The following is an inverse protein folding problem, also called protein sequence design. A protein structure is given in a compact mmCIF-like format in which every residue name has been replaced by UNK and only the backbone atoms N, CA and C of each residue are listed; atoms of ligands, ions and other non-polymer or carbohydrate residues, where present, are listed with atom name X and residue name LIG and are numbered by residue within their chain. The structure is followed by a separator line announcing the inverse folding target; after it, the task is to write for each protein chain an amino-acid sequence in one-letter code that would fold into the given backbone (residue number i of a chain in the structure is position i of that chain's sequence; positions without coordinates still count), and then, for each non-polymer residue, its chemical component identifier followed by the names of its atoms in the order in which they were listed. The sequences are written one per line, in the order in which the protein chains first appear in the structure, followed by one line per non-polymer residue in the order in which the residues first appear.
data_IF_231888930378
#
_entry.id   IF_231888930378
#
_cell.length_a   1.000
_cell.length_b   1.000
_cell.length_c   1.000
_cell.angle_alpha   90.00
_cell.angle_beta   90.00
_cell.angle_gamma   90.00
#
_symmetry.space_group_name_H-M   'P 1'
#
loop_
_entity.id
_entity.type
_entity.pdbx_description
1 polymer ?
#
# COMPACT_ATOMS: atom_id res chain seq x y z
N UNK A 1 19.43 19.18 14.52
CA UNK A 1 17.72 18.73 14.15
C UNK A 1 16.83 18.43 15.04
N UNK A 2 15.36 18.65 15.10
CA UNK A 2 14.80 18.90 16.35
C UNK A 2 14.32 17.29 16.52
N UNK A 3 14.41 16.99 17.61
CA UNK A 3 14.01 15.68 18.23
C UNK A 3 12.24 14.94 17.46
N UNK A 4 11.25 16.18 17.22
CA UNK A 4 10.47 15.70 16.19
C UNK A 4 10.69 15.16 14.70
N UNK A 5 11.63 15.53 14.09
CA UNK A 5 12.35 15.21 13.03
C UNK A 5 12.20 13.62 13.13
N UNK A 6 13.39 13.67 14.49
CA UNK A 6 13.97 11.45 14.48
C UNK A 6 12.57 11.07 14.69
N UNK A 7 11.61 11.39 15.13
CA UNK A 7 10.23 10.58 15.62
C UNK A 7 9.60 10.14 14.40
N UNK A 8 9.39 11.38 13.31
CA UNK A 8 8.26 11.19 11.89
C UNK A 8 9.25 10.13 11.56
N UNK A 9 9.95 9.93 11.24
CA UNK A 9 10.99 9.15 10.27
C UNK A 9 10.16 7.59 10.56
N UNK A 10 10.75 7.00 12.01
CA UNK A 10 10.65 5.53 12.52
C UNK A 10 8.73 5.44 11.76
N UNK A 11 7.94 6.58 12.58
CA UNK A 11 6.33 6.30 12.34
C UNK A 11 6.11 6.04 10.60
N UNK A 12 6.59 6.98 10.01
CA UNK A 12 5.99 7.37 8.23
C UNK A 12 6.40 5.79 7.86
N UNK A 13 7.53 5.33 8.35
CA UNK A 13 8.35 4.00 7.78
C UNK A 13 7.16 2.98 8.43
N UNK A 14 7.04 2.97 9.83
CA UNK A 14 5.81 1.99 10.10
C UNK A 14 4.22 1.81 9.26
N UNK A 15 4.01 2.83 8.37
CA UNK A 15 3.13 3.42 7.85
C UNK A 15 3.09 2.91 6.54
N UNK A 16 4.10 2.79 6.09
CA UNK A 16 4.25 2.16 5.04
C UNK A 16 4.46 0.59 4.78
N UNK A 17 5.45 0.42 5.83
CA UNK A 17 4.92 -1.34 5.76
C UNK A 17 3.70 -1.65 6.14
N UNK A 18 2.50 -1.25 7.14
CA UNK A 18 1.72 -1.49 7.69
C UNK A 18 0.28 -0.94 6.07
N UNK A 19 0.69 -0.52 5.34
CA UNK A 19 -0.12 0.25 4.24
C UNK A 19 0.17 -0.87 3.13
N UNK A 20 1.77 -1.43 2.95
CA UNK A 20 1.72 -2.33 2.01
C UNK A 20 1.41 -4.04 2.04
N UNK A 21 1.67 -4.03 3.68
CA UNK A 21 0.94 -5.48 3.82
C UNK A 21 -0.84 -5.46 3.49
N UNK A 22 -1.54 -4.36 3.87
CA UNK A 22 -2.73 -4.23 3.62
C UNK A 22 -3.02 -4.48 2.05
N UNK A 23 -2.48 -3.53 1.59
CA UNK A 23 -2.59 -3.54 0.11
C UNK A 23 -2.23 -4.93 -0.18
N UNK A 24 -1.32 -6.01 -0.16
CA UNK A 24 -0.97 -7.20 -0.57
C UNK A 24 -1.97 -8.11 -0.06
N UNK A 25 -2.68 -8.11 1.23
CA UNK A 25 -3.62 -8.84 1.57
C UNK A 25 -5.03 -8.41 0.80
N UNK A 26 -5.31 -7.48 0.61
CA UNK A 26 -6.66 -6.81 -0.51
C UNK A 26 -6.26 -7.34 -1.81
N UNK A 27 -5.05 -7.56 -2.47
CA UNK A 27 -4.82 -8.12 -3.64
C UNK A 27 -4.89 -9.60 -4.03
N UNK A 28 -4.58 -10.41 -2.55
CA UNK A 28 -4.56 -12.02 -3.06
C UNK A 28 -5.93 -11.92 -2.81
N UNK A 29 -6.57 -11.63 -1.76
CA UNK A 29 -7.95 -11.69 -1.51
C UNK A 29 -9.04 -11.38 -3.04
N UNK A 30 -8.19 -10.13 -3.72
CA UNK A 30 -9.26 -10.40 -5.28
C UNK A 30 -8.70 -11.05 -5.95
N UNK A 31 -7.01 -11.98 -5.90
CA UNK A 31 -6.75 -12.57 -6.71
C UNK A 31 -7.77 -13.64 -6.41
N UNK A 32 -7.42 -14.66 -5.59
CA UNK A 32 -8.16 -16.14 -5.40
C UNK A 32 -9.96 -15.81 -5.29
N UNK A 33 -10.68 -14.54 -5.42
CA UNK A 33 -11.64 -14.57 -5.99
C UNK A 33 -12.07 -14.77 -7.33
N UNK A 34 -11.22 -14.25 -8.18
CA UNK A 34 -11.65 -14.52 -9.61
C UNK A 34 -10.62 -15.46 -10.30
N UNK A 35 -9.60 -16.22 -9.40
CA UNK A 35 -8.83 -17.37 -9.78
C UNK A 35 -8.76 -18.21 -8.56
N UNK A 36 -10.02 -18.87 -8.38
CA UNK A 36 -10.02 -19.73 -6.97
C UNK A 36 -8.78 -20.98 -7.27
N UNK A 37 -8.81 -21.46 -8.04
CA UNK A 37 -8.18 -22.55 -8.08
C UNK A 37 -6.33 -22.14 -8.83
N UNK A 38 -6.09 -20.84 -8.70
CA UNK A 38 -4.72 -20.65 -9.17
C UNK A 38 -3.77 -19.72 -8.30
N UNK A 39 -2.66 -19.68 -8.01
CA UNK A 39 -2.01 -18.78 -7.46
C UNK A 39 -1.84 -17.26 -7.95
N UNK A 40 -1.34 -16.51 -7.25
CA UNK A 40 -1.04 -15.09 -7.58
C UNK A 40 0.30 -15.09 -8.58
N UNK A 41 0.66 -14.34 -9.80
CA UNK A 41 1.20 -14.60 -9.95
C UNK A 41 2.37 -14.01 -10.01
N UNK A 42 4.17 -15.23 -9.50
CA UNK A 42 5.21 -14.79 -9.42
C UNK A 42 6.11 -14.31 -10.24
N UNK A 43 6.73 -13.07 -10.20
CA UNK A 43 7.30 -12.32 -11.15
C UNK A 43 8.69 -13.49 -11.33
N UNK A 44 9.04 -14.15 -10.78
CA UNK A 44 10.24 -15.41 -11.09
C UNK A 44 9.71 -16.36 -12.14
N UNK A 45 8.23 -16.46 -12.02
CA UNK A 45 7.98 -17.84 -12.52
C UNK A 45 8.06 -17.61 -14.10
N UNK A 46 8.60 -18.05 -14.97
CA UNK A 46 9.12 -18.12 -16.35
C UNK A 46 8.11 -19.08 -17.32
N UNK A 47 7.36 -19.97 -16.54
CA UNK A 47 5.87 -20.33 -16.78
C UNK A 47 4.76 -19.44 -17.53
N UNK A 48 4.66 -18.11 -16.50
CA UNK A 48 3.76 -17.60 -17.06
C UNK A 48 3.87 -16.53 -17.96
N UNK A 49 3.17 -15.34 -18.65
CA UNK A 49 3.06 -14.76 -19.92
C UNK A 49 3.36 -13.36 -19.03
N UNK A 50 4.77 -13.00 -19.70
CA UNK A 50 5.10 -11.79 -18.83
C UNK A 50 4.36 -11.01 -19.07
N UNK A 51 2.95 -10.57 -20.31
CA UNK A 51 2.20 -9.41 -19.78
C UNK A 51 1.19 -9.85 -18.53
N UNK A 52 0.41 -10.91 -18.03
CA UNK A 52 0.25 -11.43 -16.94
C UNK A 52 0.59 -10.71 -15.48
N UNK A 53 1.80 -11.55 -16.24
CA UNK A 53 2.50 -10.77 -14.40
C UNK A 53 2.56 -9.42 -14.14
N UNK A 54 3.31 -8.68 -15.46
CA UNK A 54 2.94 -6.99 -15.90
C UNK A 54 1.89 -6.26 -14.94
N UNK A 55 0.95 -7.03 -15.32
CA UNK A 55 -0.92 -6.52 -15.08
C UNK A 55 -1.11 -6.85 -13.96
N UNK A 56 -0.56 -7.65 -13.24
CA UNK A 56 -0.77 -8.32 -11.98
C UNK A 56 0.15 -7.00 -11.05
N UNK A 57 1.28 -6.73 -11.80
CA UNK A 57 2.10 -5.70 -10.62
C UNK A 57 2.00 -4.81 -11.16
N UNK A 58 1.00 -4.38 -11.90
CA UNK A 58 0.73 -2.92 -11.76
C UNK A 58 -1.05 -2.67 -11.24
N UNK A 59 -1.57 -3.56 -11.00
CA UNK A 59 -2.96 -3.98 -10.09
C UNK A 59 -2.27 -3.78 -8.53
N UNK A 60 -1.40 -4.38 -8.19
CA UNK A 60 -0.68 -4.49 -6.79
C UNK A 60 -0.14 -2.76 -6.30
N UNK A 61 0.55 -2.38 -7.71
CA UNK A 61 0.99 -0.86 -7.35
C UNK A 61 -0.24 -0.20 -7.28
N UNK A 62 -1.14 -0.32 -8.22
CA UNK A 62 -2.55 0.66 -8.00
C UNK A 62 -3.10 0.28 -6.58
N UNK A 63 -3.06 -0.71 -5.81
CA UNK A 63 -3.43 -0.92 -4.15
C UNK A 63 -2.86 -0.36 -3.82
N UNK A 64 -1.50 -0.72 -3.49
CA UNK A 64 -0.47 0.33 -2.61
C UNK A 64 -0.78 1.80 -2.68
N UNK A 65 -1.10 2.36 -3.65
CA UNK A 65 -1.15 3.45 -4.13
C UNK A 65 -2.44 4.41 -3.34
N UNK A 66 -3.29 3.36 -3.70
CA UNK A 66 -4.98 3.79 -3.50
C UNK A 66 -4.60 3.76 -1.78
N UNK A 67 -4.40 2.72 -0.87
CA UNK A 67 -4.13 2.38 0.25
C UNK A 67 -3.12 4.01 0.98
N UNK A 68 -2.17 4.20 0.28
CA UNK A 68 -1.45 5.06 0.97
C UNK A 68 -1.71 6.32 0.87
N UNK A 69 -2.45 6.82 -0.02
CA UNK A 69 -3.27 7.88 -0.55
C UNK A 69 -4.41 8.33 1.05
N UNK A 70 -5.11 7.34 1.24
CA UNK A 70 -6.61 6.61 1.57
C UNK A 70 -5.85 7.23 3.36
N UNK A 71 -4.79 6.24 3.79
CA UNK A 71 -3.99 7.21 5.20
C UNK A 71 -3.64 7.84 5.45
N UNK A 72 -3.07 8.63 3.86
CA UNK A 72 -2.09 10.00 3.59
C UNK A 72 -3.09 11.30 4.66
N UNK A 73 -4.43 11.02 3.38
CA UNK A 73 -5.75 11.98 3.27
C UNK A 73 -6.24 12.13 5.09
N UNK A 74 -6.57 10.43 5.75
CA UNK A 74 -6.63 10.40 6.99
C UNK A 74 -5.85 10.78 8.06
N UNK A 75 -5.09 10.63 7.85
CA UNK A 75 -3.60 11.47 8.67
C UNK A 75 -4.03 13.31 8.96
N UNK A 76 -3.52 13.78 7.58
CA UNK A 76 -4.31 15.20 7.32
C UNK A 76 -5.68 15.44 7.89
N UNK A 77 -6.51 14.54 8.01
CA UNK A 77 -8.08 15.13 8.49
C UNK A 77 -7.70 15.04 9.98
N UNK A 78 -7.59 13.83 10.50
CA UNK A 78 -7.35 13.85 12.19
C UNK A 78 -6.53 14.59 12.51
N UNK A 79 -5.00 15.37 11.94
CA UNK A 79 -4.22 16.29 12.46
C UNK A 79 -5.13 17.67 12.54
N UNK A 80 -5.43 18.16 11.13
CA UNK A 80 -6.52 19.05 11.31
C UNK A 80 -7.89 19.18 12.16
N UNK A 81 -8.22 18.53 12.63
CA UNK A 81 -9.77 17.91 13.54
C UNK A 81 -8.93 17.75 15.07
N UNK A 82 -8.10 17.54 15.35
CA UNK A 82 -6.98 17.79 16.70
C UNK A 82 -5.85 19.30 17.08
N UNK A 83 -5.94 19.42 15.74
CA UNK A 83 -4.79 20.84 15.73
C UNK A 83 -5.83 21.98 15.25
N UNK A 84 -6.51 22.11 14.94
CA UNK A 84 -7.37 22.73 14.12
C UNK A 84 -6.29 23.80 12.95
N UNK A 85 -5.03 23.43 12.95
CA UNK A 85 -4.53 23.65 11.98
C UNK A 85 -4.25 23.19 10.51
N UNK A 86 -3.99 24.19 9.40
CA UNK A 86 -3.71 22.42 8.17
C UNK A 86 -2.24 21.61 8.33
N UNK A 87 -1.94 20.83 7.79
CA UNK A 87 -0.45 20.09 8.42
C UNK A 87 0.26 20.37 7.18
N UNK A 88 0.10 21.63 6.47
CA UNK A 88 0.80 22.59 5.49
C UNK A 88 1.69 23.62 5.91
#
# INVERSE_FOLDING_TARGET
MSAAKAMYKPLSMMSAVAGGLIAGKIFTEIWQRMHPDDEEPDPEDLNRSTREVFIAAAIQGLLVGVVRAALARGQAKSFQALTNENPE
#
